data_IF_202910217966
#
_entry.id   IF_202910217966
#
_cell.length_a   1.000
_cell.length_b   1.000
_cell.length_c   1.000
_cell.angle_alpha   90.00
_cell.angle_beta   90.00
_cell.angle_gamma   90.00
#
_symmetry.space_group_name_H-M   'P 1'
#
loop_
_entity.id
_entity.type
_entity.pdbx_description
1 polymer ?
#
# COMPACT_ATOMS: atom_id res chain seq x y z
N UNK A 1 -15.54 41.37 48.39
CA UNK A 1 -14.60 40.09 47.84
C UNK A 1 -15.06 39.49 46.50
N UNK A 2 -13.51 39.39 45.80
CA UNK A 2 -14.54 39.09 44.08
C UNK A 2 -14.08 37.89 44.04
N UNK A 3 -14.66 37.30 43.60
CA UNK A 3 -14.98 35.74 43.29
C UNK A 3 -14.76 35.52 42.29
N UNK A 4 -13.16 35.13 41.58
CA UNK A 4 -12.58 34.97 39.94
C UNK A 4 -12.96 33.23 39.97
N UNK A 5 -14.33 33.36 38.90
CA UNK A 5 -14.08 32.01 38.48
C UNK A 5 -13.28 31.95 37.13
N UNK A 6 -12.14 31.11 37.21
CA UNK A 6 -11.66 30.79 35.89
C UNK A 6 -12.45 29.84 35.30
N UNK A 7 -13.07 29.95 33.96
CA UNK A 7 -13.26 28.94 33.06
C UNK A 7 -12.15 28.64 32.55
N UNK A 8 -11.32 27.38 32.92
CA UNK A 8 -10.69 26.42 31.98
C UNK A 8 -11.68 26.55 30.89
N UNK A 9 -11.48 27.12 29.47
CA UNK A 9 -11.57 26.55 28.29
C UNK A 9 -10.62 25.75 27.95
N UNK A 10 -11.00 24.87 28.15
CA UNK A 10 -10.37 23.26 27.15
C UNK A 10 -10.38 23.81 25.61
N UNK A 11 -9.61 24.17 25.33
CA UNK A 11 -9.49 24.32 23.64
C UNK A 11 -8.79 22.75 22.99
N UNK A 12 -10.33 22.08 23.01
CA UNK A 12 -9.69 20.99 22.15
C UNK A 12 -8.13 20.80 21.31
N UNK A 13 -7.70 19.90 21.47
CA UNK A 13 -6.55 19.47 20.54
C UNK A 13 -7.15 18.59 20.02
N UNK A 14 -7.63 18.75 18.95
CA UNK A 14 -8.32 17.97 17.85
C UNK A 14 -7.58 17.30 17.31
N UNK A 15 -7.02 16.00 17.72
CA UNK A 15 -6.10 15.07 17.08
C UNK A 15 -6.18 14.97 15.67
N UNK A 16 -5.71 15.36 14.79
CA UNK A 16 -5.63 15.96 13.58
C UNK A 16 -4.88 14.16 13.29
N UNK A 17 -5.46 13.26 12.37
CA UNK A 17 -5.09 12.28 11.94
C UNK A 17 -4.30 13.12 10.90
N UNK A 18 -3.60 13.10 11.21
CA UNK A 18 -2.70 13.81 9.73
C UNK A 18 -2.10 12.83 8.73
N UNK A 19 -3.09 12.56 8.14
CA UNK A 19 -2.83 11.92 6.31
C UNK A 19 -2.04 13.13 5.75
N UNK A 20 -1.32 12.13 5.04
CA UNK A 20 -0.62 13.64 4.14
C UNK A 20 -0.92 14.19 3.17
N UNK A 21 -1.42 15.36 3.47
CA UNK A 21 -2.01 16.27 1.86
C UNK A 21 -2.16 15.22 0.61
N UNK A 22 -1.13 14.68 0.19
CA UNK A 22 -1.60 13.84 -1.30
C UNK A 22 -2.98 12.46 -0.73
N UNK A 23 -3.24 12.27 0.30
CA UNK A 23 -4.17 11.54 0.84
C UNK A 23 -5.58 11.79 0.29
N UNK A 24 -5.60 11.64 -1.08
CA UNK A 24 -6.98 11.25 -1.49
C UNK A 24 -8.27 10.19 -1.31
N UNK A 25 -8.92 10.28 -0.25
CA UNK A 25 -9.84 9.26 0.37
C UNK A 25 -10.92 8.50 -0.64
N UNK A 26 -11.43 9.43 -1.73
CA UNK A 26 -12.37 8.64 -3.16
C UNK A 26 -11.31 8.20 -3.87
N UNK A 27 -10.34 8.62 -4.78
CA UNK A 27 -8.87 7.52 -4.82
C UNK A 27 -8.85 6.66 -4.42
N UNK A 28 -8.67 6.62 -3.43
CA UNK A 28 -8.22 5.50 -2.48
C UNK A 28 -9.49 4.34 -2.44
N UNK A 29 -10.44 4.81 -2.47
CA UNK A 29 -11.65 3.96 -2.90
C UNK A 29 -11.91 2.86 -3.81
N UNK A 30 -11.71 3.97 -4.98
CA UNK A 30 -11.70 3.70 -6.55
C UNK A 30 -10.24 2.43 -6.71
N UNK A 31 -9.15 2.76 -6.15
CA UNK A 31 -7.84 2.24 -6.26
C UNK A 31 -8.41 0.48 -6.04
N UNK A 32 -9.30 0.62 -4.48
CA UNK A 32 -9.43 -0.64 -3.55
C UNK A 32 -10.62 -1.05 -4.74
N UNK A 33 -10.98 -0.41 -5.62
CA UNK A 33 -12.20 -0.96 -6.05
C UNK A 33 -11.28 -1.72 -7.01
N UNK A 34 -10.33 -1.39 -7.75
CA UNK A 34 -9.87 -2.11 -9.32
C UNK A 34 -8.91 -3.05 -8.75
N UNK A 35 -8.29 -2.95 -7.50
CA UNK A 35 -7.92 -4.13 -7.18
C UNK A 35 -8.52 -5.59 -6.74
N UNK A 36 -9.33 -5.25 -5.65
CA UNK A 36 -10.57 -6.02 -5.60
C UNK A 36 -10.78 -6.77 -7.13
N UNK A 37 -11.28 -5.99 -8.07
CA UNK A 37 -11.94 -6.44 -9.26
C UNK A 37 -11.13 -7.34 -9.88
N UNK A 38 -9.40 -6.38 -9.91
CA UNK A 38 -8.77 -6.95 -11.04
C UNK A 38 -7.43 -7.89 -10.70
N UNK A 39 -6.82 -7.70 -9.01
CA UNK A 39 -5.43 -8.23 -9.02
C UNK A 39 -6.04 -9.18 -7.94
N UNK A 40 -7.31 -9.17 -7.00
CA UNK A 40 -7.89 -10.65 -6.15
C UNK A 40 -7.70 -11.83 -6.53
N UNK A 41 -7.76 -11.85 -8.31
CA UNK A 41 -7.54 -13.03 -8.38
C UNK A 41 -6.11 -14.41 -7.99
N UNK A 42 -5.04 -13.39 -7.65
CA UNK A 42 -3.32 -13.62 -7.88
C UNK A 42 -3.39 -13.16 -6.40
N UNK A 43 -3.59 -12.10 -5.77
CA UNK A 43 -3.08 -10.85 -4.63
C UNK A 43 -4.38 -11.40 -3.95
N UNK A 44 -3.59 -11.34 -2.09
CA UNK A 44 -4.47 -11.22 -1.31
C UNK A 44 -3.81 -9.58 -0.94
N UNK A 45 -5.12 -9.08 -0.43
CA UNK A 45 -4.82 -7.64 -0.31
C UNK A 45 -3.85 -7.30 0.83
N UNK A 46 -4.34 -7.94 1.79
CA UNK A 46 -3.07 -7.81 3.45
C UNK A 46 -3.27 -8.83 4.24
N UNK A 47 -2.17 -9.34 4.71
CA UNK A 47 -1.86 -10.05 5.80
C UNK A 47 -0.94 -9.32 6.85
N UNK A 48 -0.97 -10.31 7.90
CA UNK A 48 0.07 -9.50 8.85
C UNK A 48 1.54 -10.02 8.74
N UNK A 49 2.50 -9.49 8.69
CA UNK A 49 4.28 -8.95 8.35
C UNK A 49 4.78 -10.25 8.83
N UNK A 50 4.48 -10.58 10.71
CA UNK A 50 4.73 -12.00 10.88
C UNK A 50 4.59 -13.66 10.36
N UNK A 51 3.20 -13.39 9.54
CA UNK A 51 3.00 -14.39 9.18
C UNK A 51 3.30 -14.85 7.52
N UNK A 52 3.56 -13.58 6.66
CA UNK A 52 4.20 -13.20 5.52
C UNK A 52 5.65 -13.89 5.42
N UNK A 53 6.27 -13.66 6.86
CA UNK A 53 7.91 -14.29 6.92
C UNK A 53 7.61 -15.21 7.40
N UNK A 54 7.19 -15.91 8.22
CA UNK A 54 7.16 -17.42 8.20
C UNK A 54 6.71 -18.19 7.10
N UNK A 55 5.44 -17.85 6.42
CA UNK A 55 5.32 -18.02 5.46
C UNK A 55 6.71 -18.65 4.18
N UNK A 56 7.42 -17.17 4.03
CA UNK A 56 7.85 -16.95 2.50
C UNK A 56 9.81 -18.26 3.23
N UNK A 57 9.75 -17.56 4.57
CA UNK A 57 11.20 -17.92 4.98
C UNK A 57 11.50 -19.19 5.73
N UNK A 58 10.64 -19.69 6.47
CA UNK A 58 10.47 -20.82 7.52
C UNK A 58 9.61 -21.83 6.30
N UNK A 59 8.69 -21.47 5.82
CA UNK A 59 7.50 -22.95 5.28
C UNK A 59 7.77 -22.83 3.56
N UNK A 60 8.78 -22.21 3.25
CA UNK A 60 8.58 -22.18 1.52
C UNK A 60 7.33 -21.87 0.64
N UNK A 61 6.85 -21.14 1.54
CA UNK A 61 5.09 -20.61 0.91
C UNK A 61 4.44 -21.88 0.73
N UNK A 62 4.51 -23.15 1.67
CA UNK A 62 3.67 -23.97 1.96
C UNK A 62 2.41 -24.19 3.05
N UNK A 63 2.54 -22.71 3.91
CA UNK A 63 2.21 -22.38 5.23
C UNK A 63 0.47 -21.82 4.13
N UNK A 64 0.14 -20.46 3.21
CA UNK A 64 -0.28 -20.03 3.01
C UNK A 64 -0.51 -20.17 1.62
N UNK A 65 0.21 -21.04 0.76
CA UNK A 65 -0.06 -21.28 -0.79
C UNK A 65 0.12 -19.58 -1.35
N UNK A 66 0.36 -18.57 -1.19
CA UNK A 66 0.25 -17.53 -2.08
C UNK A 66 0.76 -18.10 -3.49
N UNK A 67 -0.01 -17.26 -4.56
CA UNK A 67 0.02 -17.38 -5.83
C UNK A 67 0.89 -15.75 -6.29
N UNK A 68 1.01 -14.78 -5.35
CA UNK A 68 1.20 -13.71 -5.51
C UNK A 68 2.09 -13.14 -4.52
N UNK A 69 2.67 -12.15 -4.13
CA UNK A 69 2.63 -11.55 -3.17
C UNK A 69 1.50 -10.44 -2.26
N UNK A 70 1.69 -9.94 -1.09
CA UNK A 70 0.28 -9.64 -1.08
C UNK A 70 0.05 -7.84 -1.08
N UNK A 71 -1.48 -7.54 -1.50
CA UNK A 71 -0.86 -5.73 -1.85
C UNK A 71 -0.27 -5.08 -0.77
N UNK A 72 -0.17 -5.19 0.53
CA UNK A 72 0.73 -4.76 1.88
C UNK A 72 1.93 -4.94 1.62
N UNK A 73 2.80 -6.36 0.97
CA UNK A 73 3.96 -6.49 0.64
C UNK A 73 4.41 -5.83 -0.25
N UNK A 74 3.68 -5.56 -1.71
CA UNK A 74 3.50 -4.48 -2.77
C UNK A 74 3.33 -3.12 -2.21
N UNK A 75 2.54 -2.55 -1.28
CA UNK A 75 2.56 -1.25 -1.24
C UNK A 75 4.00 -1.15 -0.03
N UNK A 76 4.21 -1.70 0.70
CA UNK A 76 5.68 -1.67 1.03
C UNK A 76 6.96 -1.52 -0.03
N UNK A 77 7.14 -2.39 -0.68
CA UNK A 77 8.26 -2.37 -1.38
C UNK A 77 8.47 -1.32 -2.24
N UNK A 78 6.91 -0.95 -3.01
CA UNK A 78 6.69 0.30 -4.18
C UNK A 78 7.26 1.36 -3.48
N UNK A 79 7.22 1.74 -2.50
CA UNK A 79 7.72 2.95 -1.51
C UNK A 79 9.26 2.61 -1.21
N UNK A 80 9.44 2.00 -1.18
CA UNK A 80 11.40 1.42 -0.44
C UNK A 80 11.83 1.54 -1.76
N UNK A 81 11.44 0.91 -3.21
CA UNK A 81 12.73 0.61 -3.76
C UNK A 81 12.41 1.18 -5.33
N UNK A 82 11.71 2.65 -5.52
CA UNK A 82 11.17 3.21 -6.38
C UNK A 82 11.57 4.56 -5.98
N UNK A 83 12.39 5.39 -6.63
CA UNK A 83 12.73 7.11 -6.43
C UNK A 83 13.23 7.13 -5.04
N UNK A 84 13.25 8.50 -4.85
CA UNK A 84 13.04 9.23 -3.59
C UNK A 84 11.65 9.33 -2.70
N UNK A 85 11.74 9.51 -1.18
CA UNK A 85 10.41 9.54 -0.72
C UNK A 85 10.22 11.08 0.10
N UNK A 86 11.22 11.59 -0.37
CA UNK A 86 11.16 13.12 -0.23
C UNK A 86 10.21 14.50 -0.29
N UNK A 87 9.99 14.04 -1.31
CA UNK A 87 8.58 14.50 -1.99
C UNK A 87 7.67 13.55 -2.76
N UNK A 88 6.49 13.31 -1.89
CA UNK A 88 5.35 12.89 -1.93
C UNK A 88 4.39 12.65 -3.56
N UNK A 89 4.52 13.65 -3.28
CA UNK A 89 3.65 13.86 -4.79
C UNK A 89 4.57 13.76 -6.23
N UNK A 90 5.78 13.74 -6.53
CA UNK A 90 6.68 13.38 -7.32
C UNK A 90 6.92 11.75 -7.11
N UNK A 91 7.39 11.30 -5.94
CA UNK A 91 7.01 9.79 -5.70
C UNK A 91 5.67 8.89 -6.16
N UNK A 92 4.53 9.29 -6.18
CA UNK A 92 3.62 8.65 -6.27
C UNK A 92 3.35 8.90 -7.99
N UNK A 93 4.28 9.93 -8.76
CA UNK A 93 4.20 9.96 -10.20
C UNK A 93 5.19 8.51 -11.06
N UNK A 94 6.44 8.84 -9.80
CA UNK A 94 7.43 7.72 -9.99
C UNK A 94 6.37 6.32 -9.57
N UNK A 95 5.89 6.22 -9.13
CA UNK A 95 5.17 4.84 -8.36
C UNK A 95 4.32 4.36 -9.58
N UNK A 96 3.87 5.43 -9.97
CA UNK A 96 2.28 5.12 -11.39
C UNK A 96 3.28 4.36 -12.60
N UNK A 97 4.38 5.36 -12.62
CA UNK A 97 5.49 5.10 -14.08
C UNK A 97 5.58 3.33 -13.71
N UNK A 98 6.09 3.06 -12.87
CA UNK A 98 6.66 1.99 -12.54
C UNK A 98 5.68 0.78 -12.36
N UNK A 99 4.47 1.17 -12.11
CA UNK A 99 3.50 0.07 -11.79
C UNK A 99 2.50 0.08 -13.50
N UNK A 100 2.70 0.84 -14.18
CA UNK A 100 2.12 0.78 -15.76
C UNK A 100 2.91 -0.09 -16.16
N UNK A 101 4.49 0.45 -16.56
CA UNK A 101 5.05 -0.88 -17.62
C UNK A 101 5.60 -2.14 -16.50
N UNK A 102 5.65 -2.13 -15.25
CA UNK A 102 5.01 -3.82 -14.75
C UNK A 102 4.02 -4.76 -15.36
N UNK A 103 2.66 -3.51 -15.41
CA UNK A 103 1.41 -4.30 -15.51
C UNK A 103 1.41 -4.52 -17.00
N UNK A 104 2.25 -3.93 -18.08
CA UNK A 104 2.03 -3.83 -19.25
C UNK A 104 3.22 -4.80 -19.94
N UNK A 105 4.05 -4.94 -19.33
CA UNK A 105 5.51 -5.42 -19.43
C UNK A 105 6.16 -6.08 -18.27
N UNK A 106 5.22 -7.10 -17.64
CA UNK A 106 6.08 -7.93 -16.75
C UNK A 106 6.81 -8.14 -16.58
N UNK A 107 8.06 -8.72 -16.05
CA UNK A 107 9.34 -9.28 -16.34
C UNK A 107 9.62 -9.34 -14.49
N UNK A 108 10.15 -10.42 -14.29
CA UNK A 108 10.82 -10.77 -13.19
C UNK A 108 12.33 -9.95 -12.65
N UNK A 109 13.48 -9.90 -13.68
CA UNK A 109 14.01 -8.94 -13.69
C UNK A 109 13.78 -7.07 -13.14
N UNK A 110 12.57 -6.82 -13.29
CA UNK A 110 12.07 -5.59 -12.84
C UNK A 110 11.40 -5.68 -11.37
N UNK A 111 11.00 -7.08 -10.89
CA UNK A 111 10.47 -7.03 -9.79
C UNK A 111 11.38 -6.07 -8.32
N UNK A 112 9.92 -5.82 -7.60
CA UNK A 112 10.63 -4.76 -6.48
C UNK A 112 10.32 -5.82 -4.83
N UNK A 113 9.91 -7.03 -5.25
CA UNK A 113 9.73 -8.00 -4.23
C UNK A 113 11.12 -8.66 -4.02
N UNK A 114 11.83 -8.86 -2.49
CA UNK A 114 12.82 -9.28 -2.29
C UNK A 114 12.73 -11.21 -3.25
N UNK A 115 14.17 -11.64 -3.12
CA UNK A 115 14.50 -12.67 -3.97
C UNK A 115 13.65 -14.01 -3.24
N UNK A 116 14.17 -13.88 -2.11
CA UNK A 116 13.14 -14.86 -1.13
C UNK A 116 11.61 -14.84 -1.22
N UNK A 117 11.30 -13.57 -1.87
CA UNK A 117 9.46 -13.74 -2.21
C UNK A 117 9.40 -14.29 -3.57
N UNK A 118 10.11 -13.62 -4.04
CA UNK A 118 9.53 -13.63 -6.13
C UNK A 118 10.09 -14.93 -6.69
N UNK A 119 10.95 -15.87 -5.92
CA UNK A 119 11.31 -17.01 -6.19
C UNK A 119 10.31 -18.02 -6.27
N UNK A 120 8.99 -17.71 -5.52
CA UNK A 120 7.82 -18.49 -5.39
C UNK A 120 6.94 -18.43 -6.41
N UNK A 121 7.33 -17.35 -7.19
CA UNK A 121 5.29 -16.94 -7.96
C UNK A 121 6.42 -16.87 -9.63
N UNK A 122 5.51 -17.58 -10.38
CA UNK A 122 5.60 -17.10 -11.96
C UNK A 122 5.68 -15.63 -12.35
N UNK A 123 5.66 -15.64 -13.46
CA UNK A 123 5.82 -14.38 -14.12
C UNK A 123 4.27 -13.34 -14.31
N UNK A 124 4.08 -12.52 -14.21
CA UNK A 124 2.77 -11.82 -13.52
C UNK A 124 2.20 -11.82 -14.96
N UNK A 125 0.87 -12.60 -15.26
CA UNK A 125 0.43 -12.30 -16.90
C UNK A 125 0.28 -10.52 -16.71
N UNK A 126 0.48 -10.19 -18.36
CA UNK A 126 0.50 -9.13 -18.56
C UNK A 126 -0.99 -8.74 -18.95
N UNK A 127 -1.38 -7.19 -18.27
CA UNK A 127 -2.59 -6.94 -17.85
C UNK A 127 -2.79 -6.12 -19.20
N UNK A 128 -2.12 -5.81 -20.11
CA UNK A 128 -2.07 -4.64 -21.33
C UNK A 128 -3.97 -4.71 -21.80
N UNK A 129 -4.66 -3.65 -21.74
CA UNK A 129 -5.86 -3.96 -22.70
C UNK A 129 -6.61 -4.67 -21.75
N UNK A 130 -7.01 -5.18 -20.31
CA UNK A 130 -6.91 -5.32 -19.07
C UNK A 130 -7.62 -4.07 -18.15
N UNK A 131 -6.63 -3.57 -18.12
CA UNK A 131 -6.65 -2.54 -17.17
C UNK A 131 -6.44 -0.94 -18.18
N UNK A 132 -7.04 0.27 -17.92
CA UNK A 132 -6.64 1.06 -18.12
C UNK A 132 -5.55 1.94 -17.51
N UNK A 133 -5.14 3.01 -18.28
CA UNK A 133 -4.46 4.14 -17.41
C UNK A 133 -4.92 4.95 -16.08
N UNK A 134 -6.21 5.30 -16.06
CA UNK A 134 -7.09 5.67 -15.18
C UNK A 134 -6.85 4.71 -13.83
N UNK A 135 -6.92 3.59 -14.41
CA UNK A 135 -7.67 2.45 -13.55
C UNK A 135 -5.73 2.17 -12.91
N UNK A 136 -4.91 2.31 -13.16
CA UNK A 136 -3.60 2.06 -12.88
C UNK A 136 -3.16 3.02 -12.04
N UNK A 137 -3.54 4.29 -12.22
CA UNK A 137 -3.56 5.46 -11.29
C UNK A 137 -4.25 5.86 -9.80
N UNK A 138 -5.45 5.25 -10.52
CA UNK A 138 -6.18 4.92 -8.95
C UNK A 138 -5.47 3.75 -8.03
N UNK A 139 -5.29 2.11 -8.93
CA UNK A 139 -5.04 1.21 -7.88
C UNK A 139 -3.02 1.48 -7.35
N UNK A 140 -2.60 2.37 -7.91
CA UNK A 140 -0.86 2.69 -7.69
C UNK A 140 -1.48 3.91 -6.24
N UNK A 141 -2.34 4.73 -6.43
CA UNK A 141 -2.56 5.27 -4.89
C UNK A 141 -3.58 4.79 -3.71
N UNK A 142 -4.10 3.55 -4.25
CA UNK A 142 -4.70 2.67 -3.21
C UNK A 142 -3.34 1.97 -2.55
N UNK A 143 -2.55 0.93 -3.44
CA UNK A 143 -1.07 0.14 -3.05
C UNK A 143 -0.22 1.30 -2.48
N UNK A 144 -0.11 2.66 -2.86
CA UNK A 144 1.07 3.41 -2.23
C UNK A 144 0.18 3.69 -0.62
N UNK A 145 -0.58 3.82 -0.19
CA UNK A 145 -1.85 4.13 0.89
C UNK A 145 -2.40 3.01 2.22
N UNK A 146 -1.59 1.69 1.33
CA UNK A 146 -2.60 0.98 2.19
C UNK A 146 -1.61 0.00 3.23
N UNK A 147 0.20 0.21 2.98
CA UNK A 147 0.67 -0.08 4.30
C UNK A 147 1.34 1.17 4.57
N UNK A 148 1.70 1.21 6.07
CA UNK A 148 2.81 2.99 6.63
C UNK A 148 2.17 3.85 6.86
N UNK A 149 0.82 3.63 6.89
CA UNK A 149 -0.48 5.02 7.42
C UNK A 149 -1.34 4.90 8.29
N UNK A 150 -1.20 5.15 9.43
CA UNK A 150 -2.41 4.84 10.40
C UNK A 150 -3.91 6.11 10.00
N UNK A 151 -5.08 5.05 10.06
CA UNK A 151 -6.23 5.96 9.64
C UNK A 151 -6.44 5.73 8.47
N UNK A 152 -5.76 5.27 7.61
CA UNK A 152 -6.51 4.40 6.06
C UNK A 152 -7.31 3.77 5.90
N UNK A 153 -6.82 2.82 6.37
CA UNK A 153 -7.76 1.45 6.40
C UNK A 153 -7.43 0.98 7.96
N UNK A 154 -8.47 -0.47 8.02
CA UNK A 154 -8.16 -1.22 9.21
C UNK A 154 -7.24 -2.35 9.01
N UNK A 155 -6.37 -2.16 7.72
CA UNK A 155 -5.64 -3.64 8.05
C UNK A 155 -4.04 -3.26 8.49
N UNK A 156 -3.81 -1.89 8.50
CA UNK A 156 -2.52 -1.08 9.13
C UNK A 156 -2.55 -0.62 10.68
N UNK A 157 -2.45 -0.84 11.26
CA UNK A 157 -2.53 0.15 12.67
C UNK A 157 -0.96 0.06 13.44
N UNK A 158 -0.39 1.08 13.41
CA UNK A 158 1.00 1.15 14.21
C UNK A 158 0.66 2.23 15.72
N UNK A 159 0.35 0.70 16.79
CA UNK A 159 0.37 1.85 17.93
C UNK A 159 1.33 2.72 18.31
N UNK A 160 2.78 2.42 17.67
CA UNK A 160 3.75 3.68 18.39
C UNK A 160 3.58 4.82 17.55
N UNK A 161 2.69 5.53 17.02
CA UNK A 161 2.57 6.18 16.31
C UNK A 161 1.56 7.41 16.66
N UNK A 162 1.18 7.28 17.89
CA UNK A 162 0.27 8.07 18.48
C UNK A 162 0.33 9.74 19.07
#
# INVERSE_FOLDING_TARGET
>A
MKTIIAMFVFLGTVFASELPEEFNRLLYEKGEKVFDNKCMECHEKSMPIPLLMRNFIEENNKLLNLKAPTGNEISFRLKQQIGSRDDMEFHLHQTEEFLKDYLYNPNLSKTICLEGVIRHFEVMPSMKGKISEEEISEVNHFLYFLEGFNGVNKFYHDETKF
#
